data_IF_817917678967
#
_entry.id   IF_817917678967
#
_cell.length_a   1.000
_cell.length_b   1.000
_cell.length_c   1.000
_cell.angle_alpha   90.00
_cell.angle_beta   90.00
_cell.angle_gamma   90.00
#
_symmetry.space_group_name_H-M   'P 1'
#
loop_
_entity.id
_entity.type
_entity.pdbx_description
1 polymer ?
#
# COMPACT_ATOMS: atom_id res chain seq x y z
N UNK A 1 -2.20 5.86 2.94
CA UNK A 1 -2.62 4.97 2.00
C UNK A 1 -3.99 4.47 1.98
N UNK A 2 -4.89 4.56 1.05
CA UNK A 2 -6.25 3.79 1.71
C UNK A 2 -6.73 3.05 0.31
N UNK A 3 -7.76 2.34 0.80
CA UNK A 3 -8.37 1.26 0.03
C UNK A 3 -9.18 1.42 -0.94
N UNK A 4 -9.23 1.46 -2.16
CA UNK A 4 -9.82 1.85 -3.59
C UNK A 4 -11.63 1.71 -3.36
N UNK A 5 -11.93 2.57 -3.50
CA UNK A 5 -13.36 2.28 -3.87
C UNK A 5 -14.43 1.68 -2.70
N UNK A 6 -13.92 1.71 -1.83
CA UNK A 6 -14.57 0.58 -0.59
C UNK A 6 -16.23 1.26 -0.28
N UNK A 7 -15.95 2.56 -0.23
CA UNK A 7 -17.83 3.04 -0.45
C UNK A 7 -18.55 2.32 -1.53
N UNK A 8 -18.09 2.18 -2.75
CA UNK A 8 -18.73 1.19 -3.60
C UNK A 8 -19.12 0.01 -3.61
N UNK A 9 -18.17 -0.49 -2.76
CA UNK A 9 -18.07 -1.91 -2.33
C UNK A 9 -18.76 -2.27 -1.38
N UNK A 10 -19.10 -1.25 -0.45
CA UNK A 10 -20.09 -1.45 0.66
C UNK A 10 -21.38 -1.29 0.49
N UNK A 11 -22.27 -0.45 -0.84
CA UNK A 11 -23.11 -0.63 -1.43
C UNK A 11 -23.26 -1.69 -2.55
N UNK A 12 -22.23 -1.59 -3.32
CA UNK A 12 -22.67 -2.65 -4.62
C UNK A 12 -21.78 -3.77 -4.82
N UNK A 13 -20.92 -4.21 -3.53
CA UNK A 13 -20.30 -5.45 -3.81
C UNK A 13 -20.83 -6.59 -2.90
N UNK A 14 -21.98 -6.49 -3.02
CA UNK A 14 -22.39 -7.35 -2.36
C UNK A 14 -23.96 -7.94 -3.26
N UNK A 15 -24.52 -7.13 -4.66
CA UNK A 15 -25.16 -7.60 -5.26
C UNK A 15 -24.23 -8.33 -6.22
N UNK A 16 -26.03 -9.07 -6.92
CA UNK A 16 -25.44 -10.17 -8.10
C UNK A 16 -24.96 -9.04 -9.31
N UNK A 17 -24.45 -10.25 -10.42
CA UNK A 17 -24.46 -9.50 -11.64
C UNK A 17 -26.00 -8.96 -12.66
N UNK A 18 -26.78 -10.01 -11.78
CA UNK A 18 -28.24 -9.69 -12.25
C UNK A 18 -28.85 -8.78 -11.69
N UNK A 19 -28.36 -7.63 -10.57
CA UNK A 19 -28.55 -6.98 -9.87
C UNK A 19 -29.87 -7.07 -8.66
N UNK A 20 -29.55 -8.06 -8.23
CA UNK A 20 -30.36 -8.72 -7.44
C UNK A 20 -29.49 -8.51 -5.81
N UNK A 21 -30.15 -7.66 -4.78
CA UNK A 21 -30.01 -7.58 -3.53
C UNK A 21 -30.47 -8.30 -2.69
N UNK A 22 -30.31 -9.71 -3.24
CA UNK A 22 -30.30 -11.10 -2.15
C UNK A 22 -29.30 -10.79 -1.12
N UNK A 23 -28.16 -10.63 -1.42
CA UNK A 23 -26.95 -10.58 -0.56
C UNK A 23 -26.64 -9.38 0.36
N UNK A 24 -27.32 -7.96 -0.11
CA UNK A 24 -26.83 -6.42 0.17
C UNK A 24 -27.65 -7.01 1.71
N UNK A 25 -27.14 -7.41 2.57
CA UNK A 25 -27.64 -7.35 4.17
C UNK A 25 -26.72 -6.84 4.78
N UNK A 26 -27.70 -6.08 6.18
CA UNK A 26 -26.85 -5.63 7.05
C UNK A 26 -25.71 -6.90 7.88
N UNK A 27 -25.73 -7.40 8.30
CA UNK A 27 -25.15 -8.49 8.75
C UNK A 27 -24.09 -8.86 7.67
N UNK A 28 -23.89 -8.84 6.42
CA UNK A 28 -23.11 -8.86 5.08
C UNK A 28 -21.82 -7.77 5.57
N UNK A 29 -22.63 -6.63 5.00
CA UNK A 29 -21.93 -4.96 4.95
C UNK A 29 -21.25 -5.21 6.84
N UNK A 30 -21.69 -5.60 7.46
CA UNK A 30 -21.17 -5.28 9.14
C UNK A 30 -19.94 -6.40 8.99
N UNK A 31 -19.91 -7.52 8.56
CA UNK A 31 -18.98 -8.43 8.64
C UNK A 31 -17.95 -7.99 7.70
N UNK A 32 -18.25 -7.71 6.69
CA UNK A 32 -16.66 -6.91 5.09
C UNK A 32 -16.36 -5.84 6.53
N UNK A 33 -17.19 -4.97 6.94
CA UNK A 33 -16.08 -4.14 7.91
C UNK A 33 -15.58 -4.04 8.79
N UNK A 34 -16.10 -5.61 9.43
CA UNK A 34 -15.36 -5.88 10.44
C UNK A 34 -13.96 -6.57 9.90
N UNK A 35 -14.26 -7.29 9.02
CA UNK A 35 -12.69 -8.03 8.85
C UNK A 35 -12.02 -6.60 8.23
N UNK A 36 -11.89 -6.00 7.76
CA UNK A 36 -11.54 -5.29 7.08
C UNK A 36 -10.67 -3.99 8.28
N UNK A 37 -11.40 -3.98 9.07
CA UNK A 37 -11.25 -3.04 10.39
C UNK A 37 -9.96 -4.60 11.16
N UNK A 38 -10.24 -5.63 10.99
CA UNK A 38 -9.15 -6.72 11.70
C UNK A 38 -7.97 -6.27 10.90
N UNK A 39 -8.32 -6.46 9.55
CA UNK A 39 -6.62 -6.07 8.59
C UNK A 39 -5.82 -5.26 9.28
N UNK A 40 -6.43 -4.03 9.11
CA UNK A 40 -5.76 -3.10 9.24
C UNK A 40 -5.28 -2.48 10.71
N UNK A 41 -6.00 -3.32 11.84
CA UNK A 41 -5.83 -2.67 13.39
C UNK A 41 -4.70 -4.15 13.97
N UNK A 42 -4.72 -5.03 13.18
CA UNK A 42 -4.08 -6.55 13.43
C UNK A 42 -3.43 -6.90 12.31
N UNK A 43 -3.71 -7.29 11.49
CA UNK A 43 -2.68 -7.87 10.78
C UNK A 43 -1.48 -7.25 9.89
N UNK A 44 -1.77 -5.90 9.68
CA UNK A 44 -0.92 -5.19 9.26
C UNK A 44 0.70 -5.22 10.52
N UNK A 45 0.35 -5.28 11.49
CA UNK A 45 1.29 -5.66 12.37
C UNK A 45 1.93 -6.85 11.99
N UNK A 46 1.14 -7.88 12.04
CA UNK A 46 2.30 -9.29 11.57
C UNK A 46 3.03 -8.97 10.19
N UNK A 47 2.53 -8.26 9.03
CA UNK A 47 3.09 -7.54 8.12
C UNK A 47 3.90 -6.91 8.35
N UNK A 48 4.19 -5.84 8.85
CA UNK A 48 5.67 -5.02 9.35
C UNK A 48 6.92 -5.86 9.87
N UNK A 49 6.24 -7.13 10.84
CA UNK A 49 6.95 -7.75 11.25
C UNK A 49 7.42 -8.82 10.38
N UNK A 50 6.91 -9.19 9.32
CA UNK A 50 7.33 -10.76 8.35
C UNK A 50 7.28 -10.31 7.12
N UNK A 51 7.90 -8.75 6.95
CA UNK A 51 7.92 -8.20 5.70
C UNK A 51 8.69 -9.78 4.57
N UNK A 52 7.90 -9.61 3.12
CA UNK A 52 8.61 -10.77 2.18
C UNK A 52 9.45 -9.57 1.09
N UNK A 53 9.03 -8.52 0.82
CA UNK A 53 9.25 -7.97 -0.55
C UNK A 53 10.76 -7.19 -0.08
N UNK A 54 11.89 -7.90 -0.76
CA UNK A 54 13.52 -7.82 -0.30
C UNK A 54 14.00 -6.87 -1.48
N UNK A 55 13.28 -6.41 -2.07
CA UNK A 55 13.56 -5.53 -3.28
C UNK A 55 14.63 -4.19 -2.72
N UNK A 56 14.03 -3.84 -1.10
CA UNK A 56 14.61 -2.55 -0.78
C UNK A 56 15.29 -2.48 0.18
N UNK A 57 15.52 -4.03 0.76
CA UNK A 57 16.31 -4.48 2.44
C UNK A 57 16.19 -5.27 2.66
N UNK A 58 16.06 -6.57 2.14
CA UNK A 58 15.82 -7.49 2.79
C UNK A 58 14.43 -8.23 2.81
N UNK A 59 14.46 -9.18 3.53
CA UNK A 59 13.32 -9.84 4.24
C UNK A 59 12.98 -9.88 5.56
N UNK A 60 11.91 -9.58 6.34
CA UNK A 60 12.20 -9.65 8.09
C UNK A 60 11.12 -8.18 8.45
N UNK A 61 11.61 -8.37 9.77
CA UNK A 61 11.06 -7.23 10.20
C UNK A 61 11.44 -5.37 9.48
N UNK A 62 10.25 -4.83 9.70
CA UNK A 62 10.38 -3.33 8.79
C UNK A 62 10.83 -2.81 9.87
N UNK A 63 11.54 -1.66 9.52
CA UNK A 63 12.07 -0.38 9.96
C UNK A 63 10.80 0.87 10.20
N UNK A 64 9.70 0.46 10.14
CA UNK A 64 8.72 1.18 10.28
C UNK A 64 7.46 0.90 11.44
N UNK A 65 6.94 2.02 12.09
CA UNK A 65 6.00 2.36 12.57
C UNK A 65 4.37 3.08 11.84
N UNK A 66 3.58 2.40 13.13
CA UNK A 66 2.09 2.18 12.44
C UNK A 66 1.85 3.59 12.71
N UNK A 67 1.83 4.60 12.07
CA UNK A 67 1.04 6.10 13.17
C UNK A 67 0.27 5.92 13.01
N UNK A 68 -0.97 5.47 12.53
CA UNK A 68 -2.09 5.36 12.32
C UNK A 68 -2.74 4.54 11.30
N UNK A 69 -3.82 3.75 11.73
CA UNK A 69 -4.20 2.61 11.30
C UNK A 69 -5.88 2.39 11.56
N UNK A 70 -6.83 2.40 10.71
CA UNK A 70 -7.92 2.28 11.29
C UNK A 70 -9.09 1.95 9.63
N UNK A 71 -10.41 1.76 9.94
CA UNK A 71 -11.04 1.84 8.88
C UNK A 71 -10.16 1.19 7.36
N UNK A 72 -10.17 2.04 6.24
CA UNK A 72 -9.73 1.48 5.34
C UNK A 72 -8.06 1.94 4.92
N UNK A 73 -7.60 3.27 6.18
CA UNK A 73 -6.16 3.89 5.71
C UNK A 73 -5.26 3.22 6.65
N UNK A 74 -4.29 3.54 6.39
CA UNK A 74 -3.24 3.28 6.96
C UNK A 74 -1.69 4.33 6.50
N UNK A 75 -1.00 4.88 7.78
CA UNK A 75 -0.06 5.82 7.64
C UNK A 75 1.11 5.39 8.85
N UNK A 76 2.33 5.14 7.72
CA UNK A 76 3.28 4.47 8.23
C UNK A 76 4.35 5.43 8.18
N UNK A 77 5.24 5.48 9.31
CA UNK A 77 6.49 6.46 9.37
C UNK A 77 7.99 5.21 9.62
N UNK A 78 8.93 5.48 9.11
CA UNK A 78 10.48 4.94 9.17
C UNK A 78 11.28 4.81 8.11
N UNK A 79 11.95 4.03 7.76
CA UNK A 79 13.14 3.81 6.94
C UNK A 79 12.53 4.01 5.53
N UNK A 80 13.67 4.73 4.44
CA UNK A 80 12.25 5.07 3.41
C UNK A 80 12.25 3.68 2.66
N UNK A 81 13.38 3.19 2.48
CA UNK A 81 13.15 1.90 1.78
C UNK A 81 12.40 0.70 2.26
N UNK A 82 12.50 0.53 3.89
CA UNK A 82 10.83 -0.28 4.32
C UNK A 82 9.93 0.35 4.40
N UNK A 83 9.27 1.32 4.74
CA UNK A 83 8.17 2.00 4.03
C UNK A 83 7.68 1.83 2.96
N UNK A 84 8.75 2.13 1.60
CA UNK A 84 7.97 1.53 0.25
C UNK A 84 8.06 -0.36 0.26
N UNK A 85 8.89 -0.93 1.16
CA UNK A 85 8.94 -2.14 1.37
C UNK A 85 7.31 -3.09 1.79
N UNK A 86 7.41 -2.51 2.98
CA UNK A 86 5.70 -2.37 3.71
C UNK A 86 4.54 -2.05 2.72
N UNK A 87 4.91 -1.29 2.14
CA UNK A 87 3.27 -0.96 1.65
C UNK A 87 3.13 -1.85 0.41
N UNK A 88 4.34 -2.34 -0.48
CA UNK A 88 4.23 -3.21 -1.08
C UNK A 88 4.13 -4.76 -0.66
N UNK A 89 4.19 -4.94 0.54
CA UNK A 89 3.77 -6.46 1.21
C UNK A 89 2.01 -5.83 1.43
N UNK A 90 1.84 -4.67 2.25
CA UNK A 90 0.43 -4.33 2.32
C UNK A 90 -0.05 -4.31 1.43
N UNK A 91 0.03 -4.08 0.21
CA UNK A 91 -0.60 -4.17 -1.30
C UNK A 91 -1.15 -5.88 -1.57
N UNK A 92 0.37 -6.43 -1.54
CA UNK A 92 0.10 -8.04 -2.14
C UNK A 92 -0.92 -8.93 -0.86
N UNK A 93 -1.31 -8.03 0.71
CA UNK A 93 -1.77 -8.73 1.20
C UNK A 93 -3.06 -8.74 1.38
N UNK A 94 -3.41 -6.98 0.98
CA UNK A 94 -4.92 -7.01 0.80
C UNK A 94 -5.22 -7.57 -0.70
N UNK A 95 -4.22 -7.60 -1.71
CA UNK A 95 -4.74 -8.13 -2.77
C UNK A 95 -5.51 -9.47 -2.72
N UNK A 96 -4.24 -10.66 -1.77
CA UNK A 96 -5.05 -11.87 -1.06
C UNK A 96 -5.82 -11.82 -0.22
N UNK A 97 -5.73 -10.88 0.67
CA UNK A 97 -7.15 -11.04 1.42
C UNK A 97 -8.53 -10.87 1.03
N UNK A 98 -8.60 -9.76 -0.19
CA UNK A 98 -9.88 -9.50 -0.66
C UNK A 98 -9.94 -10.48 -1.89
N UNK A 99 -9.09 -11.55 -2.44
CA UNK A 99 -9.54 -12.29 -3.99
C UNK A 99 -8.96 -10.94 -4.83
N UNK A 100 -8.19 -10.13 -4.52
CA UNK A 100 -8.10 -8.84 -5.97
C UNK A 100 -9.84 -8.16 -6.03
N UNK A 101 -10.37 -7.94 -5.18
CA UNK A 101 -11.47 -7.76 -5.53
C UNK A 101 -11.24 -6.16 -4.79
N UNK A 102 -10.75 -5.78 -3.73
CA UNK A 102 -10.01 -4.26 -3.59
C UNK A 102 -8.56 -3.98 -3.58
N UNK A 103 -8.41 -2.75 -4.40
CA UNK A 103 -6.55 -2.24 -4.20
C UNK A 103 -6.49 -1.42 -2.79
N UNK A 104 -5.44 -0.91 -3.10
CA UNK A 104 -5.18 -0.01 -2.57
C UNK A 104 -3.98 1.03 -3.50
N UNK A 105 -4.73 2.75 -2.97
CA UNK A 105 -3.78 3.36 -3.21
C UNK A 105 -3.16 4.47 -2.34
N UNK A 106 -1.60 4.74 -2.45
CA UNK A 106 -1.49 5.85 -1.55
C UNK A 106 0.19 6.69 -1.81
N UNK A 107 0.51 7.73 -1.11
CA UNK A 107 1.41 8.06 -1.47
C UNK A 107 2.73 7.83 -0.92
N UNK A 108 4.20 8.24 -1.23
CA UNK A 108 5.16 8.09 -0.44
C UNK A 108 5.67 9.23 -0.41
N UNK A 109 6.46 9.64 0.67
CA UNK A 109 7.34 11.16 0.81
C UNK A 109 8.76 10.82 1.51
N UNK A 110 9.42 11.14 0.91
CA UNK A 110 11.01 11.86 1.77
C UNK A 110 11.34 12.95 2.66
N UNK A 111 11.70 12.80 3.72
CA UNK A 111 11.76 13.85 5.16
C UNK A 111 12.61 13.90 5.67
N UNK A 112 13.28 14.71 6.55
CA UNK A 112 14.26 15.21 7.29
C UNK A 112 13.65 14.64 8.89
N UNK A 113 14.32 13.90 9.17
CA UNK A 113 14.16 13.77 10.59
C UNK A 113 13.60 13.73 11.94
N UNK A 114 13.80 15.57 11.66
CA UNK A 114 12.99 16.43 12.20
C UNK A 114 12.24 17.51 11.58
N UNK A 115 11.67 16.81 10.53
CA UNK A 115 10.15 17.74 9.89
C UNK A 115 8.99 17.42 10.24
N UNK A 116 7.74 18.36 10.55
CA UNK A 116 6.63 18.19 11.13
C UNK A 116 6.16 17.30 10.73
N UNK A 117 5.46 15.99 11.83
CA UNK A 117 4.47 14.88 10.99
C UNK A 117 3.13 14.75 10.74
N UNK A 118 2.78 16.56 11.73
CA UNK A 118 1.70 16.92 10.83
C UNK A 118 1.10 18.19 9.15
N UNK A 119 2.72 18.04 8.63
CA UNK A 119 3.23 18.45 7.75
C UNK A 119 3.27 17.37 6.86
N UNK A 120 4.20 16.40 7.29
CA UNK A 120 4.02 15.44 6.13
C UNK A 120 2.79 14.68 5.88
N UNK A 121 2.24 14.28 6.89
CA UNK A 121 1.34 13.43 7.05
C UNK A 121 -0.14 14.39 5.50
N UNK A 122 -0.18 15.83 5.38
CA UNK A 122 -0.31 16.77 4.56
C UNK A 122 -0.10 16.56 3.31
N UNK A 123 1.09 16.41 3.12
CA UNK A 123 2.06 16.52 1.56
C UNK A 123 1.78 14.88 1.17
N UNK A 124 1.89 13.87 1.95
CA UNK A 124 2.07 12.86 1.83
C UNK A 124 -0.11 12.07 1.47
N UNK A 125 -0.65 12.95 1.79
CA UNK A 125 -2.20 12.79 1.35
C UNK A 125 -2.17 13.53 0.52
N UNK A 126 -1.54 14.53 -0.39
CA UNK A 126 -1.61 15.18 -1.76
C UNK A 126 -1.27 13.88 -2.40
N UNK A 127 0.33 13.34 -2.48
CA UNK A 127 0.77 12.26 -3.02
C UNK A 127 -0.51 11.24 -2.95
N UNK A 128 -1.36 10.92 -2.04
CA UNK A 128 -2.60 10.05 -1.83
C UNK A 128 -3.34 10.01 -3.22
N UNK A 129 -4.08 11.33 -2.82
CA UNK A 129 -5.03 11.92 -3.62
C UNK A 129 -4.54 11.82 -4.89
N UNK A 130 -3.29 12.04 -5.51
CA UNK A 130 -2.46 11.82 -6.74
C UNK A 130 -2.83 10.46 -7.43
N UNK A 131 -2.41 9.34 -6.75
CA UNK A 131 -2.18 8.33 -6.94
C UNK A 131 -4.22 7.76 -7.36
N UNK A 132 -4.66 8.27 -6.41
CA UNK A 132 -6.20 8.14 -6.59
C UNK A 132 -7.13 8.37 -7.82
N UNK A 133 -6.35 9.70 -8.72
CA UNK A 133 -6.29 10.29 -9.89
C UNK A 133 -5.66 9.10 -11.24
N UNK A 134 -5.21 8.18 -10.84
CA UNK A 134 -4.75 7.34 -11.88
C UNK A 134 -5.92 6.54 -12.47
N UNK A 135 -5.74 6.31 -13.49
CA UNK A 135 -6.73 5.76 -14.37
C UNK A 135 -6.91 4.20 -13.73
N UNK A 136 -7.94 3.08 -12.99
CA UNK A 136 -7.89 2.64 -12.48
C UNK A 136 -7.58 2.36 -11.09
N UNK A 137 -7.17 3.32 -10.71
CA UNK A 137 -6.42 3.13 -9.08
C UNK A 137 -5.42 2.53 -9.10
N UNK A 138 -5.57 1.59 -8.18
CA UNK A 138 -4.26 0.37 -7.60
C UNK A 138 -2.99 1.69 -8.17
N UNK A 139 -2.59 2.09 -7.48
CA UNK A 139 -1.35 3.24 -8.21
C UNK A 139 -0.42 3.75 -6.75
N UNK A 140 0.62 4.44 -6.98
CA UNK A 140 1.75 5.00 -6.00
C UNK A 140 2.31 5.95 -6.78
N UNK A 141 2.26 7.16 -5.54
CA UNK A 141 2.71 8.54 -6.66
C UNK A 141 4.12 8.35 -4.92
N UNK A 142 5.39 8.27 -5.22
CA UNK A 142 6.81 8.67 -5.18
C UNK A 142 6.98 9.97 -4.62
N UNK A 143 7.05 10.30 -3.38
CA UNK A 143 8.16 11.92 -3.53
C UNK A 143 7.31 12.84 -3.77
N UNK A 144 6.75 13.03 -4.96
CA UNK A 144 6.26 14.18 -6.06
C UNK A 144 5.04 13.85 -6.66
N UNK A 145 4.24 14.53 -7.07
CA UNK A 145 2.74 14.12 -7.88
C UNK A 145 3.33 14.22 -9.55
N UNK A 146 4.68 14.76 -9.80
CA UNK A 146 4.77 13.72 -11.19
C UNK A 146 5.03 12.60 -11.00
N UNK A 147 5.45 11.59 -10.29
CA UNK A 147 5.98 10.22 -9.90
C UNK A 147 4.72 9.25 -9.71
N UNK A 148 3.61 9.45 -10.12
CA UNK A 148 2.50 8.68 -10.23
C UNK A 148 2.53 7.36 -10.85
N UNK A 149 2.60 6.24 -10.48
CA UNK A 149 2.37 4.81 -11.20
C UNK A 149 1.56 3.87 -10.91
N UNK A 150 0.82 3.17 -11.91
CA UNK A 150 -0.15 1.90 -11.45
C UNK A 150 1.04 0.87 -10.88
N UNK A 151 0.14 0.02 -9.65
CA UNK A 151 1.22 -0.65 -8.99
C UNK A 151 2.12 -2.11 -9.81
N UNK A 152 1.74 -2.44 -10.93
CA UNK A 152 2.14 -2.95 -11.88
C UNK A 152 3.36 -2.55 -12.40
N UNK A 153 3.04 -1.33 -13.20
CA UNK A 153 4.42 -0.31 -13.70
C UNK A 153 5.17 -0.39 -12.74
N UNK A 154 5.06 -0.10 -11.52
CA UNK A 154 5.89 0.81 -10.45
C UNK A 154 6.60 -0.74 -10.23
N UNK A 155 6.20 -1.65 -10.03
CA UNK A 155 6.67 -2.90 -9.46
C UNK A 155 7.96 -3.62 -10.74
N UNK A 156 7.15 -3.51 -12.25
CA UNK A 156 7.82 -4.52 -12.77
C UNK A 156 9.39 -3.01 -13.16
N UNK A 157 8.83 -2.00 -13.85
CA UNK A 157 9.69 -1.20 -14.51
C UNK A 157 10.75 -0.44 -13.42
N UNK A 158 10.39 0.01 -12.06
CA UNK A 158 11.01 0.44 -11.35
C UNK A 158 11.53 0.05 -10.28
N UNK A 159 11.16 -1.19 -9.50
CA UNK A 159 11.53 -2.43 -8.80
C UNK A 159 12.46 -3.15 -9.18
N UNK A 160 11.57 -4.21 -10.35
CA UNK A 160 12.32 -4.87 -11.08
C UNK A 160 13.76 -4.75 -11.73
N UNK A 161 12.91 -4.05 -12.69
CA UNK A 161 14.29 -3.58 -13.96
C UNK A 161 15.32 -2.67 -13.39
N UNK A 162 14.86 -0.98 -12.49
CA UNK A 162 15.83 -0.48 -12.33
C UNK A 162 16.87 -0.75 -10.98
N UNK A 163 15.92 -0.85 -10.24
CA UNK A 163 16.64 -0.89 -8.60
C UNK A 163 17.45 -2.51 -8.98
N UNK A 164 16.46 -3.63 -9.57
CA UNK A 164 17.18 -4.86 -10.17
C UNK A 164 18.27 -4.53 -10.73
N UNK A 165 18.59 -4.10 -11.69
CA UNK A 165 20.23 -3.85 -12.48
C UNK A 165 21.08 -2.74 -11.88
N UNK A 166 20.88 -2.05 -10.83
CA UNK A 166 21.52 -1.20 -9.77
C UNK A 166 22.07 -1.98 -8.92
N UNK A 167 21.24 -2.66 -8.44
CA UNK A 167 21.80 -4.04 -6.89
C UNK A 167 22.73 -4.77 -7.76
N UNK A 168 22.64 -5.46 -8.74
CA UNK A 168 23.22 -6.49 -9.47
C UNK A 168 24.49 -6.11 -10.05
N UNK A 169 24.35 -4.48 -10.22
CA UNK A 169 25.70 -3.98 -10.81
C UNK A 169 26.95 -3.81 -9.55
N UNK A 170 26.10 -3.55 -8.19
CA UNK A 170 26.64 -2.89 -6.84
C UNK A 170 27.17 -4.45 -6.18
N UNK A 171 26.26 -5.24 -6.21
CA UNK A 171 26.95 -6.84 -6.11
C UNK A 171 27.88 -7.54 -6.72
N UNK A 172 27.93 -7.53 -8.18
CA UNK A 172 29.08 -7.75 -8.90
C UNK A 172 30.86 -6.78 -8.39
N UNK A 173 30.44 -5.61 -8.43
CA UNK A 173 31.91 -4.77 -7.94
C UNK A 173 32.08 -4.94 -6.25
N UNK A 174 31.28 -5.51 -5.22
CA UNK A 174 31.75 -5.85 -4.15
C UNK A 174 32.61 -7.51 -3.92
N UNK A 175 32.57 -8.14 -4.89
CA UNK A 175 33.50 -9.18 -5.00
C UNK A 175 34.92 -8.89 -5.49
N UNK A 176 35.09 -7.61 -6.19
CA UNK A 176 36.41 -7.52 -6.44
C UNK A 176 37.32 -6.78 -5.57
N UNK A 177 36.48 -5.37 -4.35
CA UNK A 177 37.44 -5.42 -3.60
C UNK A 177 38.07 -5.54 -2.40
#
# INVERSE_FOLDING_TARGET
ADVDNLGTTFVYGLQRPDGDDKYVTLSRTSTLSRQLSLFFKCYINEILRKGTADNFGGSGERKAVIVYSGGDDVFLAGAWNDVIAAFMDIRNAIEKFTQGTLTISGGVGIYDAKYPLNVMAKEVERLEDRSKHVEGKNAVTLFDETHAYPWNVFIQNVVTEKIGVLKNYFDQNDEHG
#
